data_IF_426581703369
#
_entry.id   IF_426581703369
#
_cell.length_a   1.000
_cell.length_b   1.000
_cell.length_c   1.000
_cell.angle_alpha   90.00
_cell.angle_beta   90.00
_cell.angle_gamma   90.00
#
_symmetry.space_group_name_H-M   'P 1'
#
loop_
_entity.id
_entity.type
_entity.pdbx_description
1 polymer ?
#
# COMPACT_ATOMS: atom_id res chain seq x y z
N UNK A 1 4.22 -24.66 -11.33
CA UNK A 1 3.27 -23.81 -11.98
C UNK A 1 2.47 -22.85 -10.65
N UNK A 2 1.58 -23.67 -10.15
CA UNK A 2 0.72 -23.36 -9.01
C UNK A 2 1.57 -22.18 -8.12
N UNK A 3 2.91 -22.97 -7.34
CA UNK A 3 3.30 -22.46 -6.24
C UNK A 3 3.73 -20.83 -6.72
N UNK A 4 4.11 -20.97 -8.40
CA UNK A 4 4.85 -19.81 -8.06
C UNK A 4 3.93 -18.47 -8.26
N UNK A 5 2.42 -18.58 -8.98
CA UNK A 5 1.64 -17.72 -9.01
C UNK A 5 1.45 -17.73 -7.45
N UNK A 6 1.48 -18.10 -6.42
CA UNK A 6 0.91 -18.49 -5.33
C UNK A 6 2.53 -17.64 -4.12
N UNK A 7 3.40 -17.87 -4.75
CA UNK A 7 4.48 -17.26 -3.97
C UNK A 7 4.23 -15.71 -4.21
N UNK A 8 4.50 -15.50 -6.16
CA UNK A 8 4.42 -13.94 -6.14
C UNK A 8 3.29 -13.19 -5.40
N UNK A 9 2.15 -13.84 -5.55
CA UNK A 9 1.24 -13.12 -4.57
C UNK A 9 1.08 -12.82 -3.37
N UNK A 10 1.90 -13.85 -2.49
CA UNK A 10 2.06 -13.84 -1.31
C UNK A 10 3.13 -12.71 -1.12
N UNK A 11 4.26 -12.62 -1.74
CA UNK A 11 5.09 -11.32 -1.90
C UNK A 11 4.43 -10.23 -2.11
N UNK A 12 3.61 -9.67 -3.26
CA UNK A 12 2.84 -8.76 -3.07
C UNK A 12 2.53 -7.98 -1.77
N UNK A 13 1.40 -9.23 -1.13
CA UNK A 13 1.12 -9.14 0.46
C UNK A 13 1.73 -8.40 1.66
N UNK A 14 2.68 -8.97 0.70
CA UNK A 14 3.59 -8.62 2.52
C UNK A 14 4.17 -7.55 2.09
N UNK A 15 5.02 -6.80 0.85
CA UNK A 15 5.26 -5.74 0.36
C UNK A 15 3.99 -5.07 0.91
N UNK A 16 2.88 -4.94 0.97
CA UNK A 16 1.67 -3.78 0.81
C UNK A 16 1.77 -3.50 2.46
N UNK A 17 1.54 -4.78 3.10
CA UNK A 17 1.39 -4.65 4.41
C UNK A 17 2.62 -4.38 4.97
N UNK A 18 3.88 -4.41 4.48
CA UNK A 18 4.69 -3.74 5.33
C UNK A 18 4.81 -2.29 4.81
N UNK A 19 4.33 -2.00 3.88
CA UNK A 19 4.23 -0.20 3.72
C UNK A 19 3.05 0.26 4.46
N UNK A 20 2.13 -0.36 4.58
CA UNK A 20 1.27 -0.12 5.48
C UNK A 20 1.52 0.22 7.09
N UNK A 21 1.88 -0.84 7.61
CA UNK A 21 2.54 -0.71 9.03
C UNK A 21 3.92 0.37 8.90
N UNK A 22 4.15 0.27 8.00
CA UNK A 22 5.69 1.73 7.73
C UNK A 22 4.67 3.20 7.81
N UNK A 23 3.83 3.39 7.58
CA UNK A 23 3.12 4.57 7.36
C UNK A 23 2.22 4.68 8.87
N UNK A 24 1.80 3.51 9.56
CA UNK A 24 1.41 3.61 10.36
C UNK A 24 2.08 4.19 11.82
N UNK A 25 3.85 3.37 11.45
CA UNK A 25 4.60 3.59 12.73
C UNK A 25 5.29 5.02 12.59
N UNK A 26 5.01 5.76 11.51
CA UNK A 26 5.66 6.89 10.98
C UNK A 26 4.51 8.03 11.82
N UNK A 27 3.13 7.43 11.77
CA UNK A 27 2.45 8.43 12.27
C UNK A 27 2.26 8.34 13.89
N UNK A 28 2.27 6.98 14.48
CA UNK A 28 2.70 7.14 15.37
C UNK A 28 4.01 7.53 16.52
N UNK A 29 4.82 7.75 15.64
CA UNK A 29 6.07 7.96 16.14
C UNK A 29 6.07 10.18 16.06
N UNK A 30 5.19 10.59 14.67
CA UNK A 30 5.24 11.88 14.81
C UNK A 30 4.42 12.42 15.81
N UNK A 31 2.99 11.67 16.26
CA UNK A 31 1.52 12.43 16.34
C UNK A 31 0.90 11.53 17.99
N UNK A 32 1.99 10.94 17.92
CA UNK A 32 1.16 10.50 19.57
C UNK A 32 2.20 10.77 20.49
N UNK A 33 1.99 11.43 21.47
CA UNK A 33 2.60 11.48 22.47
C UNK A 33 3.07 10.12 23.73
N UNK A 34 4.13 9.72 23.97
CA UNK A 34 4.80 8.66 24.98
C UNK A 34 3.36 8.48 26.12
N UNK A 35 3.33 9.70 26.63
CA UNK A 35 2.32 9.46 27.81
C UNK A 35 0.94 9.01 27.32
N UNK A 36 0.63 9.12 26.56
CA UNK A 36 -0.69 8.24 25.84
C UNK A 36 -0.31 6.86 25.72
N UNK A 37 0.56 6.32 25.44
CA UNK A 37 0.82 5.10 25.18
C UNK A 37 1.09 4.13 26.58
N UNK A 38 1.90 4.93 27.10
CA UNK A 38 2.57 4.35 28.52
C UNK A 38 1.38 4.30 29.41
N UNK A 39 0.26 5.27 29.72
CA UNK A 39 -1.25 5.16 30.40
C UNK A 39 -2.11 4.39 29.42
N UNK A 40 -2.15 3.42 28.13
CA UNK A 40 -2.91 2.88 27.36
C UNK A 40 -2.44 1.57 27.63
N UNK A 41 -1.10 0.89 28.39
CA UNK A 41 -0.43 -0.02 27.96
C UNK A 41 -1.07 -1.64 27.93
N UNK A 42 -2.27 -1.26 28.77
CA UNK A 42 -2.95 -2.72 28.92
C UNK A 42 -4.15 -2.91 27.68
N UNK A 43 -4.08 -2.23 27.33
CA UNK A 43 -5.10 -1.96 25.61
C UNK A 43 -4.08 -2.19 24.48
N UNK A 44 -3.02 -1.79 24.72
CA UNK A 44 -1.83 -2.24 23.16
C UNK A 44 -2.24 -3.51 22.44
N UNK A 45 -2.29 -4.65 23.24
CA UNK A 45 -2.86 -5.98 21.92
C UNK A 45 -4.17 -5.98 21.14
N UNK A 46 -4.66 -5.12 21.93
CA UNK A 46 -5.99 -5.34 21.56
C UNK A 46 -5.54 -4.02 20.32
N UNK A 47 -5.33 -3.19 20.30
CA UNK A 47 -5.09 -2.02 19.46
C UNK A 47 -3.89 -2.53 18.17
N UNK A 48 -3.28 -3.27 18.77
CA UNK A 48 -1.96 -4.14 17.66
C UNK A 48 -2.89 -5.17 17.33
N UNK A 49 -3.73 -6.22 17.89
CA UNK A 49 -5.27 -6.62 16.77
C UNK A 49 -5.61 -5.92 15.70
N UNK A 50 -6.27 -5.40 15.94
CA UNK A 50 -6.70 -4.04 15.12
C UNK A 50 -5.50 -3.46 14.22
N UNK A 51 -4.71 -3.03 14.16
CA UNK A 51 -4.03 -3.12 13.33
C UNK A 51 -3.82 -4.14 12.05
N UNK A 52 -3.34 -5.26 12.71
CA UNK A 52 -3.18 -6.70 11.64
C UNK A 52 -4.78 -6.23 11.22
N UNK A 53 -5.78 -6.59 11.57
CA UNK A 53 -7.12 -7.15 11.23
C UNK A 53 -7.41 -6.00 9.79
N UNK A 54 -7.17 -5.00 10.35
CA UNK A 54 -7.46 -3.91 9.19
C UNK A 54 -6.61 -3.94 8.06
N UNK A 55 -5.47 -3.72 8.26
CA UNK A 55 -4.19 -4.07 7.37
C UNK A 55 -4.48 -4.88 6.10
N UNK A 56 -4.59 -6.12 7.43
CA UNK A 56 -5.27 -7.47 6.61
C UNK A 56 -5.98 -7.44 5.70
N UNK A 57 -7.48 -6.47 6.03
CA UNK A 57 -8.58 -6.45 4.97
C UNK A 57 -8.18 -6.10 4.08
N UNK A 58 -7.05 -4.70 3.87
CA UNK A 58 -7.21 -3.85 2.71
C UNK A 58 -6.44 -4.75 2.16
N UNK A 59 -5.43 -4.99 2.42
CA UNK A 59 -4.17 -6.20 1.73
C UNK A 59 -4.71 -7.25 0.61
N UNK A 60 -6.21 -8.03 1.44
CA UNK A 60 -7.00 -9.15 1.54
C UNK A 60 -7.68 -8.29 0.06
N UNK A 61 -8.73 -7.03 0.11
CA UNK A 61 -9.20 -6.51 -1.27
C UNK A 61 -8.07 -6.28 -2.12
N UNK A 62 -6.75 -6.07 -1.57
CA UNK A 62 -5.98 -5.26 -2.96
C UNK A 62 -5.44 -6.60 -4.04
N UNK A 63 -5.71 -7.71 -2.93
CA UNK A 63 -4.87 -9.23 -3.75
C UNK A 63 -6.30 -9.84 -4.72
N UNK A 64 -7.31 -9.54 -4.59
CA UNK A 64 -8.61 -9.65 -4.99
C UNK A 64 -8.09 -10.05 -6.53
N UNK A 65 -7.66 -9.01 -7.21
CA UNK A 65 -7.70 -8.91 -9.11
C UNK A 65 -6.33 -9.88 -9.14
N UNK A 66 -5.25 -10.07 -8.11
CA UNK A 66 -4.65 -11.09 -8.67
C UNK A 66 -4.46 -12.49 -8.50
N UNK A 67 -5.70 -12.78 -7.42
CA UNK A 67 -6.09 -13.82 -7.16
C UNK A 67 -6.71 -14.72 -8.74
N UNK A 68 -7.66 -13.53 -8.80
CA UNK A 68 -8.72 -13.72 -9.79
C UNK A 68 -7.97 -14.16 -11.85
N UNK A 69 -6.91 -13.54 -11.81
CA UNK A 69 -6.17 -13.45 -12.13
C UNK A 69 -5.34 -14.96 -12.64
N UNK A 70 -5.04 -15.08 -12.12
CA UNK A 70 -4.09 -15.60 -11.19
C UNK A 70 -4.47 -17.24 -11.31
N UNK A 71 -6.23 -17.72 -11.34
CA UNK A 71 -6.95 -18.99 -11.47
C UNK A 71 -7.02 -19.66 -12.50
N UNK A 72 -6.66 -19.03 -14.01
CA UNK A 72 -6.19 -19.65 -15.12
C UNK A 72 -4.90 -20.22 -14.73
N UNK A 73 -3.88 -19.86 -14.05
CA UNK A 73 -2.77 -20.70 -14.21
C UNK A 73 -2.45 -21.55 -13.23
N UNK A 74 -3.73 -21.99 -12.56
CA UNK A 74 -3.41 -23.09 -11.97
C UNK A 74 -4.04 -24.40 -12.69
N UNK A 75 -5.15 -24.01 -13.73
CA UNK A 75 -5.60 -24.87 -14.65
C UNK A 75 -4.42 -25.38 -16.04
N UNK A 76 -4.45 -24.01 -16.29
CA UNK A 76 -3.97 -23.79 -18.21
C UNK A 76 -2.21 -23.61 -17.40
N UNK A 77 -1.06 -24.18 -18.27
CA UNK A 77 0.03 -23.69 -17.85
C UNK A 77 0.45 -23.19 -19.50
N UNK A 78 0.36 -22.09 -19.74
CA UNK A 78 1.02 -21.60 -21.28
C UNK A 78 2.03 -20.40 -20.70
N UNK A 79 3.44 -20.21 -21.45
CA UNK A 79 3.86 -19.61 -21.42
C UNK A 79 3.45 -17.71 -21.27
N UNK A 80 2.28 -17.26 -22.38
CA UNK A 80 2.10 -16.42 -22.41
C UNK A 80 1.04 -16.09 -21.66
N UNK A 81 0.52 -16.69 -20.78
CA UNK A 81 -0.61 -16.61 -19.97
C UNK A 81 0.39 -15.94 -18.51
N UNK A 82 1.74 -16.99 -18.44
CA UNK A 82 2.71 -16.53 -17.39
C UNK A 82 3.24 -15.18 -17.54
N UNK A 83 3.47 -15.16 -18.32
CA UNK A 83 4.23 -13.51 -18.76
C UNK A 83 3.39 -12.65 -19.15
N UNK A 84 2.14 -13.02 -18.81
CA UNK A 84 1.13 -11.61 -19.13
C UNK A 84 0.53 -11.51 -17.46
N UNK A 85 0.84 -12.96 -16.63
CA UNK A 85 0.12 -12.72 -15.10
C UNK A 85 1.67 -11.48 -14.80
N UNK A 86 2.58 -12.00 -15.06
CA UNK A 86 3.88 -11.53 -14.10
C UNK A 86 3.78 -9.99 -14.23
N UNK A 87 3.65 -9.15 -16.40
CA UNK A 87 3.66 -8.25 -16.25
C UNK A 87 2.67 -7.78 -15.63
N UNK A 88 1.32 -8.28 -15.34
CA UNK A 88 0.41 -7.31 -14.67
C UNK A 88 0.55 -6.92 -13.54
N UNK A 89 1.10 -8.35 -12.85
CA UNK A 89 1.12 -8.34 -10.86
C UNK A 89 2.66 -6.75 -10.90
N UNK A 90 3.62 -6.81 -11.94
CA UNK A 90 4.05 -5.40 -11.27
C UNK A 90 3.91 -4.31 -11.85
N UNK A 91 2.81 -4.08 -12.56
CA UNK A 91 2.27 -2.94 -12.74
C UNK A 91 0.73 -2.67 -11.84
N UNK A 92 0.19 -3.81 -11.44
CA UNK A 92 -0.57 -4.00 -10.86
C UNK A 92 -0.08 -3.27 -8.97
N UNK A 93 1.12 -3.87 -8.66
CA UNK A 93 1.75 -3.65 -7.46
C UNK A 93 1.92 -2.03 -7.65
N UNK A 94 2.52 -1.29 -8.86
CA UNK A 94 3.17 -0.37 -8.66
C UNK A 94 2.02 1.04 -7.75
N UNK A 95 0.58 0.68 -8.39
CA UNK A 95 -0.80 1.29 -8.60
C UNK A 95 -1.18 0.70 -7.08
N UNK A 96 -1.12 -0.41 -6.49
CA UNK A 96 -1.46 -0.21 -5.28
C UNK A 96 -0.57 0.51 -3.80
N UNK A 97 0.67 0.62 -4.47
CA UNK A 97 1.78 1.06 -3.84
C UNK A 97 1.56 2.57 -4.14
N UNK A 98 1.48 3.22 -4.85
CA UNK A 98 1.04 4.58 -5.67
C UNK A 98 -0.71 4.57 -4.40
N UNK A 99 -1.17 3.92 -4.84
CA UNK A 99 -2.39 4.36 -3.72
C UNK A 99 -2.30 4.59 -2.07
N UNK A 100 -1.76 3.40 -1.52
CA UNK A 100 -1.33 3.18 -0.04
C UNK A 100 -0.12 4.49 0.44
N UNK A 101 0.28 5.04 -0.98
CA UNK A 101 1.19 6.38 -0.50
C UNK A 101 0.67 7.43 -0.34
N UNK A 102 0.03 7.68 -1.32
CA UNK A 102 -0.52 8.62 -1.90
C UNK A 102 -1.50 9.09 -0.36
N UNK A 103 -2.64 8.14 -0.11
CA UNK A 103 -3.60 8.12 0.78
C UNK A 103 -3.01 8.51 2.46
N UNK A 104 -2.09 7.55 2.87
CA UNK A 104 -1.02 7.75 3.62
C UNK A 104 -0.42 9.10 4.07
N UNK A 105 0.22 9.80 2.81
CA UNK A 105 0.72 10.94 2.92
C UNK A 105 -0.04 11.90 3.25
N UNK A 106 -1.25 12.45 2.20
CA UNK A 106 -2.72 12.92 2.24
C UNK A 106 -3.26 12.81 3.83
N UNK A 107 -3.41 11.92 4.48
CA UNK A 107 -3.91 11.38 5.69
C UNK A 107 -3.43 12.12 6.95
N UNK A 108 -1.78 12.17 6.72
CA UNK A 108 -0.57 12.87 7.56
C UNK A 108 -0.86 14.20 7.80
N UNK A 109 -0.72 14.52 6.67
CA UNK A 109 -1.03 16.09 6.31
C UNK A 109 -2.42 16.31 6.85
N UNK A 110 -3.75 16.17 6.73
CA UNK A 110 -4.73 16.14 7.06
C UNK A 110 -4.48 16.28 8.81
N UNK A 111 -4.48 14.87 9.06
CA UNK A 111 -3.89 15.19 10.63
C UNK A 111 -3.32 16.38 10.99
N UNK A 112 -1.93 16.42 10.47
CA UNK A 112 -1.46 17.60 11.11
C UNK A 112 -1.98 19.17 10.97
N UNK A 113 -3.18 19.62 10.19
CA UNK A 113 -3.78 20.53 9.85
C UNK A 113 -5.01 20.67 10.94
N UNK A 114 -5.41 19.63 10.82
CA UNK A 114 -7.27 18.90 11.50
C UNK A 114 -7.26 18.45 12.92
N UNK A 115 -5.96 17.54 13.25
CA UNK A 115 -6.16 17.00 14.34
C UNK A 115 -6.84 15.73 14.28
N UNK A 116 -7.15 15.27 12.96
CA UNK A 116 -8.24 14.20 12.65
C UNK A 116 -7.81 13.27 11.40
N UNK A 117 -7.95 12.08 11.53
CA UNK A 117 -8.11 11.53 10.25
C UNK A 117 -8.92 12.04 8.77
N UNK A 118 -8.38 11.70 7.69
CA UNK A 118 -9.66 11.44 6.63
C UNK A 118 -11.09 11.13 7.04
N UNK A 119 -11.98 11.89 6.46
CA UNK A 119 -13.47 11.99 7.48
C UNK A 119 -14.19 12.72 6.05
N UNK A 120 -15.81 12.42 6.41
CA UNK A 120 -16.24 13.12 4.80
C UNK A 120 -16.06 14.67 4.92
N UNK A 121 -15.70 15.51 5.91
CA UNK A 121 -15.42 16.89 5.80
C UNK A 121 -14.66 17.12 4.92
N UNK A 122 -13.21 15.71 4.34
CA UNK A 122 -12.45 16.16 3.27
C UNK A 122 -12.80 15.95 2.20
N UNK A 123 -14.48 15.25 2.14
CA UNK A 123 -15.01 15.44 0.83
C UNK A 123 -15.63 16.37 0.47
N UNK A 124 -16.71 16.84 1.73
CA UNK A 124 -17.33 18.01 2.05
C UNK A 124 -16.58 19.22 1.08
N UNK A 125 -15.16 19.54 1.75
CA UNK A 125 -14.10 20.51 1.46
C UNK A 125 -13.91 20.12 -0.30
N UNK A 126 -13.52 19.37 -0.82
CA UNK A 126 -13.82 18.95 -2.55
C UNK A 126 -15.27 19.07 -2.94
N UNK A 127 -15.83 19.16 -2.52
CA UNK A 127 -17.14 19.01 -3.00
C UNK A 127 -17.56 21.22 -3.08
N UNK A 128 -17.19 21.92 -2.05
CA UNK A 128 -17.60 23.56 -2.11
C UNK A 128 -16.85 24.13 -2.68
N UNK A 129 -15.10 24.04 -1.99
CA UNK A 129 -14.47 24.35 -2.66
C UNK A 129 -13.00 23.62 -2.95
N UNK A 130 -13.16 23.34 -3.99
CA UNK A 130 -12.11 22.48 -4.34
C UNK A 130 -10.64 23.08 -5.18
N UNK A 131 -10.83 24.41 -5.24
CA UNK A 131 -9.49 25.21 -5.64
C UNK A 131 -8.86 25.67 -4.33
N UNK A 132 -9.57 26.39 -3.44
CA UNK A 132 -9.09 26.50 -1.87
C UNK A 132 -8.79 25.29 -1.54
N UNK A 133 -9.27 24.00 -1.77
CA UNK A 133 -8.61 23.08 -0.99
C UNK A 133 -7.12 22.50 -1.73
N UNK A 134 -7.13 22.32 -2.66
CA UNK A 134 -5.85 22.11 -4.12
C UNK A 134 -4.64 23.58 -3.49
N UNK A 135 -5.34 24.57 -3.50
CA UNK A 135 -4.04 25.48 -2.59
C UNK A 135 -3.83 25.72 -0.91
N UNK A 136 -4.47 24.79 -0.31
CA UNK A 136 -4.03 24.78 1.04
C UNK A 136 -3.10 23.80 1.32
N UNK A 137 -3.51 22.27 0.63
CA UNK A 137 -2.62 21.50 0.12
C UNK A 137 -0.87 21.36 -0.41
N UNK A 138 -1.03 22.42 -1.35
CA UNK A 138 0.17 23.11 -1.85
C UNK A 138 0.58 23.70 -0.97
N UNK A 139 0.58 24.77 -0.37
CA UNK A 139 1.02 25.97 0.47
C UNK A 139 1.31 25.25 2.67
N UNK A 140 0.21 24.26 3.16
CA UNK A 140 0.61 23.52 3.83
C UNK A 140 1.31 22.39 4.08
N UNK A 141 0.73 21.89 3.03
CA UNK A 141 1.74 20.01 3.09
C UNK A 141 3.19 20.09 2.72
N UNK A 142 3.86 19.51 2.89
CA UNK A 142 5.28 19.55 2.51
C UNK A 142 5.45 18.47 1.14
N UNK A 143 4.63 18.77 -0.15
CA UNK A 143 4.13 18.12 -1.29
C UNK A 143 5.05 17.95 -2.10
N UNK A 144 6.46 18.39 -2.06
CA UNK A 144 7.58 18.18 -2.98
C UNK A 144 8.23 16.78 -1.98
N UNK A 145 8.28 16.64 -0.75
CA UNK A 145 8.63 15.96 0.08
C UNK A 145 7.46 14.31 -0.16
N UNK A 146 6.17 14.55 -0.07
CA UNK A 146 5.34 13.30 -0.30
C UNK A 146 5.65 13.15 -2.01
N UNK A 147 6.07 13.93 -3.05
CA UNK A 147 5.98 13.17 -4.40
C UNK A 147 7.52 12.64 -4.20
N UNK A 148 8.75 12.86 -3.87
CA UNK A 148 9.89 12.31 -3.75
C UNK A 148 9.62 11.18 -2.78
N UNK A 149 9.02 10.80 -1.51
CA UNK A 149 8.50 9.57 -0.91
C UNK A 149 7.74 8.80 -2.15
N UNK A 150 6.84 8.99 -2.50
CA UNK A 150 5.82 8.07 -3.67
C UNK A 150 6.83 7.51 -4.89
N UNK A 151 7.91 8.50 -5.43
CA UNK A 151 8.43 8.23 -6.58
C UNK A 151 9.97 7.21 -5.70
N UNK A 152 9.90 7.42 -4.95
CA UNK A 152 11.02 6.67 -4.04
C UNK A 152 10.31 5.08 -3.62
N UNK A 153 9.14 5.08 -3.14
CA UNK A 153 8.11 3.83 -3.00
C UNK A 153 8.22 2.80 -4.07
N UNK A 154 7.75 3.54 -5.07
CA UNK A 154 7.45 3.37 -6.66
C UNK A 154 8.90 2.44 -6.90
N UNK A 155 9.55 3.34 -7.05
CA UNK A 155 11.45 3.01 -7.80
C UNK A 155 11.69 1.72 -6.65
N UNK A 156 11.83 1.53 -5.16
CA UNK A 156 11.66 0.48 -4.72
C UNK A 156 11.14 -0.84 -4.59
N UNK A 157 9.48 -0.46 -5.22
CA UNK A 157 8.88 -1.75 -5.27
C UNK A 157 9.00 -2.29 -6.59
N UNK A 158 9.49 -1.09 -7.52
CA UNK A 158 9.76 -1.31 -8.91
C UNK A 158 11.05 -2.50 -8.95
N UNK A 159 12.17 -2.32 -8.51
CA UNK A 159 13.36 -2.87 -7.96
C UNK A 159 12.92 -3.88 -7.40
N UNK A 160 12.38 -4.30 -6.33
CA UNK A 160 12.21 -5.39 -5.42
C UNK A 160 11.34 -6.53 -6.45
N UNK A 161 10.39 -5.84 -7.21
CA UNK A 161 9.26 -6.61 -8.13
C UNK A 161 10.37 -7.16 -9.34
N UNK A 162 10.74 -6.52 -10.01
CA UNK A 162 11.79 -7.44 -10.87
C UNK A 162 13.43 -8.09 -10.55
N UNK A 163 13.89 -7.83 -9.16
CA UNK A 163 14.19 -9.15 -8.26
C UNK A 163 13.36 -10.10 -8.30
N UNK A 164 12.44 -9.67 -7.85
CA UNK A 164 11.22 -11.24 -7.61
C UNK A 164 11.41 -11.83 -8.52
N UNK A 165 10.92 -11.47 -9.98
CA UNK A 165 11.18 -12.12 -10.65
C UNK A 165 11.83 -12.50 -11.43
N UNK A 166 13.10 -12.05 -11.50
CA UNK A 166 14.43 -12.70 -12.14
C UNK A 166 14.46 -14.35 -11.13
N UNK A 167 14.34 -13.96 -9.56
CA UNK A 167 14.39 -14.74 -8.87
C UNK A 167 13.95 -16.20 -8.78
N UNK A 168 12.53 -16.12 -8.87
CA UNK A 168 11.61 -17.23 -9.42
C UNK A 168 11.30 -17.62 -10.46
N UNK A 169 12.44 -17.31 -11.49
CA UNK A 169 12.86 -18.03 -12.69
C UNK A 169 12.00 -18.42 -13.46
N UNK A 170 10.73 -17.52 -13.99
CA UNK A 170 9.07 -18.08 -14.09
C UNK A 170 9.47 -17.87 -15.64
N UNK A 171 10.29 -17.30 -16.36
CA UNK A 171 10.63 -17.72 -18.00
C UNK A 171 11.19 -19.19 -18.03
N UNK A 172 11.76 -19.73 -17.29
CA UNK A 172 12.08 -21.50 -16.98
C UNK A 172 10.68 -22.30 -16.83
N UNK A 173 10.17 -22.06 -15.92
CA UNK A 173 9.31 -22.43 -15.37
C UNK A 173 7.88 -22.66 -16.01
N UNK A 174 7.94 -22.09 -17.33
CA UNK A 174 6.94 -21.92 -17.64
C UNK A 174 7.13 -22.88 -19.34
N UNK A 175 8.89 -22.77 -19.49
CA UNK A 175 8.60 -24.07 -20.44
C UNK A 175 8.42 -25.63 -20.26
#
# INVERSE_FOLDING_TARGET
>A
MSRIFLQLTVFQIAIWLTMLIVIRLVFIFIYIPMSVITENLPHLPLALRNIVRFDSQVCAYAAVPLLLLGLPLLVVANKRLCRFFTVFTQWYSMVVVMAITLLGCVDLGFYHNFGSHINSTFFDFFKEEPLSLIESIWNEYPVIRMIAIIIGCLWTTWRVNSLLIKNLNITEHCE
#
